data_IF_109753157322
#
_entry.id   IF_109753157322
#
_cell.length_a   1.000
_cell.length_b   1.000
_cell.length_c   1.000
_cell.angle_alpha   90.00
_cell.angle_beta   90.00
_cell.angle_gamma   90.00
#
_symmetry.space_group_name_H-M   'P 1'
#
loop_
_entity.id
_entity.type
_entity.pdbx_description
1 polymer ?
#
# COMPACT_ATOMS: atom_id res chain seq x y z
N UNK A 1 33.90 -19.63 16.57
CA UNK A 1 33.64 -18.51 16.37
C UNK A 1 33.99 -17.64 15.65
N UNK A 2 33.79 -17.00 14.42
CA UNK A 2 34.32 -16.05 13.59
C UNK A 2 33.44 -14.70 14.27
N UNK A 3 33.71 -14.08 15.19
CA UNK A 3 33.18 -12.65 15.57
C UNK A 3 32.53 -11.63 14.00
N UNK A 4 31.63 -11.09 13.68
CA UNK A 4 31.61 -10.05 12.88
C UNK A 4 30.66 -10.87 11.67
N UNK A 5 30.48 -11.94 11.46
CA UNK A 5 29.84 -12.46 9.76
C UNK A 5 28.32 -12.41 10.39
N UNK A 6 27.61 -11.55 9.32
CA UNK A 6 26.24 -11.69 9.28
C UNK A 6 25.39 -13.08 9.13
N UNK A 7 24.33 -13.55 9.51
CA UNK A 7 23.85 -14.92 9.40
C UNK A 7 23.09 -14.60 7.64
N UNK A 8 23.61 -15.33 6.98
CA UNK A 8 22.70 -16.27 5.71
C UNK A 8 20.98 -16.07 6.12
N UNK A 9 20.72 -15.19 5.77
CA UNK A 9 18.59 -15.16 5.43
C UNK A 9 17.75 -14.85 4.29
N UNK A 10 17.13 -15.73 3.67
CA UNK A 10 16.38 -15.81 3.19
C UNK A 10 15.10 -14.57 3.59
N UNK A 11 14.59 -13.84 2.35
CA UNK A 11 14.00 -12.84 1.81
C UNK A 11 12.50 -13.49 2.48
N UNK A 12 11.96 -14.49 2.37
CA UNK A 12 10.92 -15.49 3.31
C UNK A 12 10.90 -15.21 4.29
N UNK A 13 11.91 -15.26 5.26
CA UNK A 13 12.15 -15.10 6.48
C UNK A 13 12.04 -13.86 7.05
N UNK A 14 12.49 -12.84 6.40
CA UNK A 14 12.53 -11.51 6.77
C UNK A 14 10.69 -11.29 6.55
N UNK A 15 10.32 -11.87 5.85
CA UNK A 15 8.88 -11.50 4.88
C UNK A 15 8.62 -11.84 6.44
N UNK A 16 8.37 -13.19 6.44
CA UNK A 16 7.51 -13.30 7.96
C UNK A 16 8.21 -13.11 9.33
N UNK A 17 9.08 -12.29 9.66
CA UNK A 17 9.38 -11.54 10.62
C UNK A 17 8.56 -10.37 10.41
N UNK A 18 8.73 -9.70 9.00
CA UNK A 18 7.62 -8.13 9.24
C UNK A 18 6.32 -8.59 9.64
N UNK A 19 5.56 -9.64 9.14
CA UNK A 19 4.35 -9.54 9.03
C UNK A 19 4.18 -10.09 10.04
N UNK A 20 4.77 -10.93 11.10
CA UNK A 20 4.29 -11.03 12.51
C UNK A 20 4.80 -9.54 13.76
N UNK A 21 5.65 -8.92 13.59
CA UNK A 21 5.95 -7.75 13.98
C UNK A 21 4.69 -5.97 13.68
N UNK A 22 4.39 -6.29 12.44
CA UNK A 22 3.38 -5.32 11.89
C UNK A 22 1.83 -5.61 11.99
N UNK A 23 1.46 -6.79 12.58
CA UNK A 23 0.13 -6.89 12.74
C UNK A 23 -0.94 -6.17 13.24
N UNK A 24 -0.38 -4.37 13.72
CA UNK A 24 -1.22 -3.57 14.19
C UNK A 24 -1.06 -2.42 13.17
N UNK A 25 -0.57 -2.94 12.02
CA UNK A 25 -0.94 -2.14 10.66
C UNK A 25 -1.66 -2.35 10.39
N UNK A 26 -2.79 -1.11 9.23
CA UNK A 26 -3.92 -1.56 8.98
C UNK A 26 -3.77 -1.74 7.94
N UNK A 27 -2.69 -2.03 6.61
CA UNK A 27 -2.84 -2.55 5.69
C UNK A 27 -1.75 -3.47 5.73
N UNK A 28 -2.00 -3.96 6.53
CA UNK A 28 -1.02 -5.94 6.95
C UNK A 28 -1.06 -6.42 6.13
N UNK A 29 -2.77 -6.84 6.08
CA UNK A 29 -3.64 -7.74 4.96
C UNK A 29 -2.66 -7.56 3.46
N UNK A 30 -2.62 -6.26 3.06
CA UNK A 30 -2.91 -5.80 1.96
C UNK A 30 -0.94 -6.35 1.48
N UNK A 31 -0.05 -5.79 2.45
CA UNK A 31 1.17 -6.05 2.88
C UNK A 31 1.54 -7.72 2.32
N UNK A 32 0.68 -8.81 3.52
CA UNK A 32 0.54 -9.80 2.97
C UNK A 32 0.48 -10.76 1.69
N UNK A 33 -0.61 -9.86 1.43
CA UNK A 33 -1.26 -10.31 -0.19
C UNK A 33 0.20 -10.34 -1.46
N UNK A 34 1.18 -8.70 -1.03
CA UNK A 34 2.04 -8.42 -1.95
C UNK A 34 3.36 -9.62 -1.89
N UNK A 35 3.47 -9.50 -0.64
CA UNK A 35 4.82 -10.71 -0.38
C UNK A 35 4.21 -11.93 -0.50
N UNK A 36 3.09 -12.78 -0.72
CA UNK A 36 2.49 -13.96 -1.41
C UNK A 36 2.84 -13.87 -2.84
N UNK A 37 2.75 -12.61 -3.27
CA UNK A 37 3.35 -12.64 -4.94
C UNK A 37 4.49 -12.55 -5.36
N UNK A 38 5.54 -11.82 -4.15
CA UNK A 38 6.69 -12.03 -4.41
C UNK A 38 7.59 -12.75 -4.40
N UNK A 39 6.90 -14.23 -3.08
CA UNK A 39 7.38 -15.24 -2.42
C UNK A 39 7.84 -16.28 -4.11
N UNK A 40 7.17 -16.44 -4.93
CA UNK A 40 7.73 -17.41 -6.18
C UNK A 40 8.96 -16.68 -6.74
N UNK A 41 9.24 -15.20 -6.21
CA UNK A 41 10.55 -15.30 -7.56
C UNK A 41 11.45 -14.60 -6.42
N UNK A 42 11.58 -14.25 -5.47
CA UNK A 42 12.19 -13.82 -4.52
C UNK A 42 12.18 -14.52 -2.77
N UNK A 43 11.28 -15.24 -2.52
CA UNK A 43 11.10 -15.91 -1.25
C UNK A 43 12.42 -16.29 -0.94
N UNK A 44 13.38 -17.36 -1.45
CA UNK A 44 14.28 -18.20 -1.12
C UNK A 44 15.74 -17.36 -1.58
N UNK A 45 15.41 -15.92 -2.33
CA UNK A 45 17.23 -15.24 -2.40
C UNK A 45 17.15 -14.90 -0.78
N UNK A 46 18.87 -14.97 -0.68
CA UNK A 46 19.15 -14.17 0.28
C UNK A 46 18.94 -12.75 0.44
N UNK A 47 18.42 -12.25 1.52
CA UNK A 47 18.21 -10.85 1.70
C UNK A 47 19.54 -9.54 0.98
N UNK A 48 21.21 -10.34 1.55
CA UNK A 48 21.94 -9.49 0.66
C UNK A 48 21.92 -9.31 -0.88
N UNK A 49 21.17 -10.67 -1.53
CA UNK A 49 20.97 -10.63 -2.99
C UNK A 49 20.03 -9.78 -3.75
N UNK A 50 18.92 -9.42 -2.65
CA UNK A 50 17.73 -8.47 -3.02
C UNK A 50 17.65 -7.70 -3.85
N UNK A 51 17.91 -6.89 -5.19
CA UNK A 51 17.87 -5.33 -5.86
C UNK A 51 16.74 -5.63 -6.55
N UNK A 52 16.77 -3.84 -6.93
CA UNK A 52 15.85 -3.73 -8.32
C UNK A 52 16.13 -4.86 -9.77
N UNK A 53 17.59 -5.29 -9.73
CA UNK A 53 17.66 -6.45 -10.36
C UNK A 53 17.11 -7.70 -10.64
N UNK A 54 17.11 -8.41 -9.30
CA UNK A 54 16.55 -9.71 -8.74
C UNK A 54 15.43 -9.31 -8.85
N UNK A 55 14.35 -8.32 -8.62
CA UNK A 55 12.69 -7.71 -9.00
C UNK A 55 12.57 -7.97 -10.38
N UNK A 56 13.10 -7.87 -11.54
CA UNK A 56 12.90 -7.93 -13.07
C UNK A 56 11.81 -8.74 -13.57
N UNK A 57 11.87 -10.19 -13.03
CA UNK A 57 11.21 -11.29 -13.30
C UNK A 57 9.91 -11.16 -12.33
N UNK A 58 9.49 -10.98 -11.38
CA UNK A 58 8.45 -9.81 -11.09
C UNK A 58 7.80 -8.55 -11.72
N UNK A 59 8.21 -7.86 -11.65
CA UNK A 59 8.09 -6.69 -12.09
C UNK A 59 7.43 -7.11 -13.55
N UNK A 60 8.38 -7.79 -14.98
CA UNK A 60 7.85 -7.94 -15.80
C UNK A 60 6.48 -8.96 -15.94
N UNK A 61 6.44 -9.82 -15.18
CA UNK A 61 5.55 -11.15 -14.76
C UNK A 61 3.91 -9.93 -14.48
N UNK A 62 4.42 -8.99 -13.60
CA UNK A 62 3.02 -8.09 -13.02
C UNK A 62 2.50 -7.26 -14.69
N UNK A 63 3.54 -7.19 -15.30
CA UNK A 63 3.46 -5.80 -16.57
C UNK A 63 2.81 -6.75 -17.59
N UNK A 64 3.34 -7.89 -17.29
CA UNK A 64 2.38 -8.78 -19.07
C UNK A 64 1.00 -9.36 -18.51
N UNK A 65 1.12 -9.38 -17.19
CA UNK A 65 -0.45 -9.23 -16.45
C UNK A 65 -1.13 -8.34 -16.61
N UNK A 66 -0.83 -7.31 -17.05
CA UNK A 66 -1.92 -5.81 -17.49
C UNK A 66 -2.13 -5.23 -16.50
N UNK A 67 -1.15 -5.49 -14.92
CA UNK A 67 -1.30 -5.13 -13.77
C UNK A 67 -0.56 -3.51 -13.61
N UNK A 68 -1.44 -2.64 -13.40
CA UNK A 68 -1.15 -1.04 -12.81
C UNK A 68 0.44 -0.89 -12.76
N UNK A 69 1.29 0.28 -12.94
CA UNK A 69 2.39 0.37 -12.27
C UNK A 69 2.25 0.99 -11.03
N UNK A 70 0.94 1.67 -10.33
CA UNK A 70 0.90 2.03 -8.99
C UNK A 70 0.73 0.24 -8.57
N UNK A 71 0.42 -0.41 -8.73
CA UNK A 71 0.09 -1.91 -7.96
C UNK A 71 1.51 -2.57 -7.88
N UNK A 72 2.39 -2.39 -8.74
CA UNK A 72 3.55 -3.12 -8.89
C UNK A 72 4.18 -2.44 -8.20
N UNK A 73 4.81 -0.76 -7.94
CA UNK A 73 5.44 -0.40 -7.12
C UNK A 73 4.70 -0.17 -5.50
N UNK A 74 3.52 -0.87 -5.44
CA UNK A 74 2.89 -0.83 -3.79
C UNK A 74 3.72 -2.02 -3.46
N UNK A 75 3.85 -3.08 -3.95
CA UNK A 75 4.37 -4.58 -3.99
C UNK A 75 6.08 -4.40 -3.29
N UNK A 76 6.87 -3.23 -4.61
CA UNK A 76 7.82 -2.85 -4.53
C UNK A 76 8.25 -2.24 -2.88
N UNK A 77 7.27 -0.93 -3.07
CA UNK A 77 7.19 -0.35 -1.62
C UNK A 77 7.36 -1.35 -0.20
N UNK A 78 6.65 -2.42 -0.12
CA UNK A 78 6.80 -3.60 0.64
C UNK A 78 8.53 -4.11 0.68
N UNK A 79 9.07 -4.39 -0.38
CA UNK A 79 10.22 -5.29 -0.26
C UNK A 79 11.18 -4.06 0.00
N UNK A 80 11.34 -2.91 -0.28
CA UNK A 80 11.98 -1.96 0.13
C UNK A 80 11.76 -1.44 1.54
N UNK A 81 10.75 -1.53 2.10
CA UNK A 81 10.44 -1.30 3.87
C UNK A 81 11.16 -2.59 4.36
N UNK A 82 11.03 -3.61 4.11
CA UNK A 82 11.62 -5.18 4.70
C UNK A 82 12.83 -4.51 4.90
N UNK A 83 13.61 -4.24 3.29
CA UNK A 83 15.08 -3.79 3.37
C UNK A 83 15.22 -2.95 4.05
N UNK A 84 15.11 -2.33 4.43
CA UNK A 84 15.43 -0.46 5.25
C UNK A 84 15.08 -1.39 6.68
N UNK A 85 14.27 -2.22 7.46
CA UNK A 85 13.92 -2.27 8.57
C UNK A 85 15.07 -3.37 8.96
N UNK A 86 15.26 -4.10 8.24
CA UNK A 86 16.06 -5.55 8.29
C UNK A 86 17.38 -4.51 8.49
N UNK A 87 17.94 -3.41 7.94
CA UNK A 87 19.27 -3.12 8.13
C UNK A 87 19.36 -1.89 8.96
N UNK A 88 18.32 -1.61 9.58
CA UNK A 88 18.04 -0.30 10.81
C UNK A 88 17.60 -1.03 12.23
N UNK A 89 16.65 -2.14 12.26
CA UNK A 89 15.91 -2.61 13.67
C UNK A 89 16.35 -3.76 13.83
N UNK A 90 16.52 -4.70 13.14
CA UNK A 90 16.62 -5.72 13.34
C UNK A 90 18.04 -6.06 13.52
N UNK A 91 18.14 -6.24 15.12
CA UNK A 91 19.41 -6.64 15.39
C UNK A 91 19.92 -8.46 15.78
N UNK A 92 20.73 -9.19 15.63
CA UNK A 92 21.01 -10.48 15.96
C UNK A 92 21.11 -10.34 17.44
N UNK A 93 21.66 -11.69 17.46
CA UNK A 93 22.16 -11.89 19.05
C UNK A 93 23.57 -11.59 18.93
N UNK A 94 24.21 -11.37 17.75
CA UNK A 94 25.57 -10.80 17.91
C UNK A 94 25.92 -9.53 17.45
N UNK A 95 24.67 -8.91 17.88
CA UNK A 95 24.36 -7.86 17.85
C UNK A 95 24.85 -6.96 16.30
N UNK A 96 24.60 -7.50 15.62
CA UNK A 96 24.57 -6.79 14.01
C UNK A 96 23.22 -6.86 13.54
N UNK A 97 23.19 -5.87 12.37
CA UNK A 97 21.89 -5.64 11.81
C UNK A 97 21.52 -6.52 10.82
N UNK A 98 20.60 -7.43 10.29
CA UNK A 98 20.26 -8.05 9.47
C UNK A 98 21.13 -8.18 7.93
N UNK A 99 21.12 -6.99 7.62
CA UNK A 99 21.44 -6.33 6.57
C UNK A 99 22.33 -4.78 6.91
N UNK A 100 23.87 -5.12 6.29
CA UNK A 100 24.40 -3.45 6.70
C UNK A 100 24.22 -2.63 5.71
N UNK A 101 23.30 -2.70 4.81
CA UNK A 101 22.75 -1.20 4.27
C UNK A 101 21.73 -1.49 3.06
N UNK A 102 20.79 -1.04 3.38
CA UNK A 102 19.48 -1.55 2.32
C UNK A 102 19.93 -1.58 0.64
N UNK A 103 19.86 -1.62 -0.34
CA UNK A 103 20.01 -1.57 -1.85
C UNK A 103 18.69 -0.83 -2.45
N UNK A 104 19.20 -0.04 -2.99
CA UNK A 104 18.06 1.18 -3.25
C UNK A 104 17.51 0.31 -4.20
N UNK A 105 16.08 0.44 -3.71
CA UNK A 105 14.83 -0.19 -4.84
C UNK A 105 14.28 0.88 -5.16
N UNK A 106 14.30 1.46 -6.71
CA UNK A 106 13.70 2.79 -7.35
C UNK A 106 12.36 2.36 -7.60
N UNK A 107 11.29 3.43 -7.01
CA UNK A 107 9.65 3.29 -7.63
C UNK A 107 9.89 3.18 -9.16
N UNK A 108 8.83 2.43 -9.90
CA UNK A 108 8.48 2.39 -11.16
C UNK A 108 8.10 4.40 -11.65
N UNK A 109 8.06 4.81 -12.98
CA UNK A 109 7.87 5.74 -13.10
C UNK A 109 6.38 5.17 -13.92
N UNK A 110 5.19 5.91 -12.74
CA UNK A 110 3.61 5.94 -12.95
C UNK A 110 3.41 6.70 -14.15
N UNK A 111 3.24 6.00 -15.22
CA UNK A 111 2.64 6.67 -16.64
C UNK A 111 1.12 6.34 -17.18
N UNK A 112 0.11 5.29 -16.81
CA UNK A 112 -0.96 4.65 -16.67
C UNK A 112 -1.53 4.61 -15.73
N UNK A 113 -1.83 6.10 -15.15
CA UNK A 113 -2.72 6.51 -14.06
C UNK A 113 -3.68 6.69 -14.90
N UNK A 114 -4.96 6.10 -13.90
CA UNK A 114 -6.11 6.85 -14.47
C UNK A 114 -6.56 8.42 -14.35
N UNK A 115 -7.16 9.02 -15.60
CA UNK A 115 -7.33 10.40 -15.50
C UNK A 115 -8.64 10.54 -14.57
N UNK A 116 -8.67 11.60 -13.52
CA UNK A 116 -9.56 12.28 -13.06
C UNK A 116 -10.77 12.37 -14.39
N UNK A 117 -12.50 12.00 -13.51
CA UNK A 117 -13.46 12.09 -14.34
C UNK A 117 -14.44 12.83 -13.44
N UNK A 118 -14.26 14.24 -13.08
CA UNK A 118 -15.47 14.82 -12.44
C UNK A 118 -16.60 15.08 -13.23
N UNK A 119 -17.94 14.52 -12.58
CA UNK A 119 -19.03 14.64 -13.23
C UNK A 119 -19.24 15.91 -13.81
N UNK A 120 -20.43 16.58 -14.54
CA UNK A 120 -21.22 17.90 -15.54
C UNK A 120 -22.01 18.23 -14.60
N UNK A 121 -22.72 19.34 -14.60
CA UNK A 121 -23.62 19.49 -13.60
C UNK A 121 -25.33 18.68 -14.22
N UNK A 122 -25.08 18.49 -15.42
CA UNK A 122 -26.21 17.63 -16.49
C UNK A 122 -25.84 16.08 -15.67
N UNK A 123 -24.74 15.57 -15.92
CA UNK A 123 -24.48 14.29 -15.05
C UNK A 123 -24.94 14.09 -14.24
N UNK A 124 -24.44 15.15 -13.13
CA UNK A 124 -24.62 14.80 -11.78
C UNK A 124 -26.18 14.86 -11.08
N UNK A 125 -26.87 15.97 -12.22
CA UNK A 125 -28.36 15.76 -12.71
C UNK A 125 -29.09 14.39 -12.54
N UNK A 126 -28.65 14.24 -13.52
CA UNK A 126 -29.04 12.70 -14.41
C UNK A 126 -28.64 11.72 -13.24
N UNK A 127 -27.59 11.16 -13.09
CA UNK A 127 -27.18 10.24 -11.72
C UNK A 127 -27.96 10.72 -10.39
N UNK A 128 -28.62 11.00 -9.75
CA UNK A 128 -29.43 11.75 -8.91
C UNK A 128 -30.70 11.32 -9.03
N UNK A 129 -31.13 11.46 -9.79
CA UNK A 129 -32.50 10.80 -10.29
C UNK A 129 -32.77 9.36 -10.32
N UNK A 130 -31.70 8.75 -11.12
CA UNK A 130 -31.28 7.15 -11.02
C UNK A 130 -31.19 6.71 -9.51
N UNK A 131 -30.82 7.26 -8.68
CA UNK A 131 -30.40 6.76 -7.26
C UNK A 131 -31.58 7.32 -6.28
N UNK A 132 -31.55 5.49 -5.38
CA UNK A 132 -33.01 6.00 -4.16
C UNK A 132 -32.35 7.00 -3.28
N UNK A 133 -33.21 7.42 -2.76
CA UNK A 133 -33.41 8.47 -1.65
C UNK A 133 -32.21 8.59 -1.21
N UNK A 134 -31.90 7.44 -0.14
CA UNK A 134 -31.27 7.60 0.74
C UNK A 134 -29.68 7.83 -0.25
N UNK A 135 -29.74 6.90 -0.94
CA UNK A 135 -27.74 7.18 -1.99
C UNK A 135 -27.81 9.00 -2.27
N UNK A 136 -29.33 9.01 -2.87
CA UNK A 136 -29.18 10.65 -3.48
C UNK A 136 -28.46 11.05 -2.56
N UNK A 137 -28.88 11.20 -1.25
CA UNK A 137 -28.64 12.52 -0.14
C UNK A 137 -27.29 12.32 0.27
N UNK A 138 -26.44 10.75 0.52
CA UNK A 138 -24.78 10.61 0.72
C UNK A 138 -24.29 11.29 -0.62
N UNK A 139 -24.80 11.21 -1.88
CA UNK A 139 -24.41 11.71 -3.27
C UNK A 139 -24.58 13.36 -3.33
N UNK A 140 -25.40 14.00 -2.91
CA UNK A 140 -25.28 15.05 -2.61
C UNK A 140 -24.60 15.92 -1.85
N UNK A 141 -24.58 15.07 -0.40
CA UNK A 141 -23.44 15.53 0.33
C UNK A 141 -22.15 15.27 -0.17
N UNK A 142 -21.64 14.32 -0.77
CA UNK A 142 -20.11 14.31 -1.11
C UNK A 142 -19.60 15.82 -2.41
N UNK A 143 -20.89 15.47 -3.34
CA UNK A 143 -20.36 16.63 -4.30
C UNK A 143 -19.96 18.04 -3.88
N UNK A 144 -20.66 18.26 -3.31
CA UNK A 144 -20.61 19.85 -2.21
C UNK A 144 -19.53 20.09 -1.29
N UNK A 145 -19.30 19.08 -0.61
CA UNK A 145 -17.87 18.59 0.72
C UNK A 145 -16.84 18.25 -0.29
N UNK A 146 -16.95 16.89 -1.21
CA UNK A 146 -15.43 16.36 -1.18
C UNK A 146 -14.85 15.78 -0.32
N UNK A 147 -16.05 14.87 0.32
CA UNK A 147 -15.39 14.03 1.11
C UNK A 147 -15.84 12.62 0.73
N UNK A 148 -14.60 11.94 1.07
CA UNK A 148 -14.56 10.12 0.74
C UNK A 148 -15.53 9.42 1.35
N UNK A 149 -15.58 8.49 0.50
CA UNK A 149 -16.38 7.31 0.93
C UNK A 149 -16.98 6.79 2.14
N UNK A 150 -15.38 6.73 2.55
CA UNK A 150 -15.49 6.38 4.25
C UNK A 150 -16.29 7.09 5.35
N UNK A 151 -15.48 8.03 4.90
CA UNK A 151 -15.74 9.76 5.95
C UNK A 151 -17.13 9.84 5.77
N UNK A 152 -17.90 9.62 4.64
CA UNK A 152 -19.57 9.80 4.29
C UNK A 152 -20.11 8.64 5.28
N UNK A 153 -19.70 7.62 4.90
CA UNK A 153 -20.45 6.37 5.62
C UNK A 153 -20.18 6.05 6.76
N UNK A 154 -19.48 7.41 7.68
CA UNK A 154 -19.02 6.83 9.54
C UNK A 154 -19.33 8.32 9.67
N UNK A 155 -20.21 9.31 9.17
CA UNK A 155 -20.98 10.66 10.15
C UNK A 155 -21.40 9.82 10.66
N UNK A 156 -21.73 10.52 12.58
CA UNK A 156 -22.40 10.41 13.54
C UNK A 156 -23.34 11.76 13.48
N UNK A 157 -23.98 11.69 14.48
CA UNK A 157 -25.04 12.71 15.18
C UNK A 157 -24.11 13.51 16.19
N UNK A 158 -23.17 13.10 17.07
CA UNK A 158 -22.42 13.57 17.39
C UNK A 158 -21.64 14.91 17.12
N UNK A 159 -21.36 14.66 15.47
CA UNK A 159 -20.87 15.29 15.11
C UNK A 159 -21.40 16.93 14.10
N UNK A 160 -22.86 16.57 14.61
CA UNK A 160 -23.88 17.94 14.06
C UNK A 160 -23.40 18.68 14.55
N UNK A 161 -23.60 19.87 13.34
CA UNK A 161 -23.21 21.69 13.75
C UNK A 161 -24.23 21.77 13.75
N UNK A 162 -25.06 22.74 14.61
CA UNK A 162 -25.82 23.52 13.78
C UNK A 162 -25.49 24.88 13.26
N UNK A 163 -25.77 25.32 12.29
CA UNK A 163 -25.63 26.57 11.65
C UNK A 163 -26.88 27.87 11.58
N UNK A 164 -27.07 28.36 12.62
CA UNK A 164 -28.20 29.16 12.94
C UNK A 164 -28.23 30.32 11.93
N UNK A 165 -27.45 30.91 10.99
CA UNK A 165 -27.72 31.60 9.68
C UNK A 165 -28.41 30.76 8.39
N UNK A 166 -28.65 29.21 8.61
CA UNK A 166 -29.31 28.93 7.61
C UNK A 166 -30.94 28.79 7.93
N UNK A 167 -31.27 29.57 9.49
CA UNK A 167 -32.59 29.07 9.68
C UNK A 167 -33.27 27.53 9.44
N UNK A 168 -32.53 26.61 9.68
CA UNK A 168 -33.13 25.32 9.52
C UNK A 168 -33.45 24.77 10.57
#
# INVERSE_FOLDING_TARGET
MIYGERLARTFRSAATKYLRENQHKRSITTDAYHLKQLDPFIGDFDIRAVHIGSLSRFIEARRKAGIKTTSINLALGVVRHILNVAASEWIDESGLTWLDRPPKIKMLPVTDARKPYPLSWEEQTQLFKELPDHLARMALFKVNTGCREQEVCELRWEWEIEVPELGT
#
